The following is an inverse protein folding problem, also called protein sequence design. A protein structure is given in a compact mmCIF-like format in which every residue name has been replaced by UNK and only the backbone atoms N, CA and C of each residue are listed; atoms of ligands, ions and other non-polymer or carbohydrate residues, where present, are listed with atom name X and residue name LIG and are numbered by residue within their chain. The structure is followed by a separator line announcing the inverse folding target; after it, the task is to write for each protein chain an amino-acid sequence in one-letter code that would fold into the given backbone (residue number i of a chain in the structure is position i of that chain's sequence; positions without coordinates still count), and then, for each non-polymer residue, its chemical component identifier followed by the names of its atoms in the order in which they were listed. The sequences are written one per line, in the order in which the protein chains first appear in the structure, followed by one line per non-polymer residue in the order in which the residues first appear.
data_IF_482838677890
#
_entry.id   IF_482838677890
#
_cell.length_a   1.000
_cell.length_b   1.000
_cell.length_c   1.000
_cell.angle_alpha   90.00
_cell.angle_beta   90.00
_cell.angle_gamma   90.00
#
_symmetry.space_group_name_H-M   'P 1'
#
loop_
_entity.id
_entity.type
_entity.pdbx_description
1 polymer ?
#
# COMPACT_ATOMS: atom_id res chain seq x y z
N UNK A 1 -7.38 -30.47 -74.95
CA UNK A 1 -7.22 -28.90 -75.09
C UNK A 1 -8.27 -28.74 -74.45
N UNK A 2 -8.29 -28.29 -73.03
CA UNK A 2 -9.26 -27.50 -71.91
C UNK A 2 -9.60 -27.90 -70.61
N UNK A 3 -8.17 -27.23 -69.74
CA UNK A 3 -8.21 -27.45 -68.41
C UNK A 3 -7.27 -26.86 -67.61
N UNK A 4 -6.81 -25.43 -67.43
CA UNK A 4 -5.58 -24.76 -67.21
C UNK A 4 -6.09 -23.20 -66.81
N UNK A 5 -7.92 -22.75 -66.24
CA UNK A 5 -7.90 -21.45 -65.69
C UNK A 5 -9.08 -21.57 -63.96
N UNK A 6 -8.77 -22.03 -63.34
CA UNK A 6 -9.20 -21.79 -61.95
C UNK A 6 -8.62 -21.80 -61.06
N UNK A 7 -7.69 -20.77 -61.11
CA UNK A 7 -6.49 -20.85 -59.78
C UNK A 7 -6.76 -19.61 -59.45
N UNK A 8 -6.87 -17.90 -59.93
CA UNK A 8 -7.45 -17.13 -59.30
C UNK A 8 -8.27 -16.72 -58.19
N UNK A 9 -9.34 -17.24 -58.44
CA UNK A 9 -10.54 -16.94 -57.08
C UNK A 9 -10.48 -17.21 -55.88
N UNK A 10 -10.10 -18.96 -55.71
CA UNK A 10 -10.03 -18.99 -54.25
C UNK A 10 -8.50 -18.79 -54.08
N UNK A 11 -7.52 -18.03 -54.10
CA UNK A 11 -6.21 -17.25 -53.96
C UNK A 11 -6.83 -16.20 -53.34
N UNK A 12 -7.36 -15.53 -54.14
CA UNK A 12 -7.81 -14.10 -53.28
C UNK A 12 -8.89 -14.25 -52.58
N UNK A 13 -9.92 -14.93 -52.12
CA UNK A 13 -10.60 -15.44 -51.39
C UNK A 13 -10.03 -15.82 -50.14
N UNK A 14 -8.60 -16.64 -49.97
CA UNK A 14 -8.47 -17.02 -48.90
C UNK A 14 -7.26 -15.64 -48.36
N UNK A 15 -6.91 -14.73 -49.26
CA UNK A 15 -5.96 -13.81 -48.94
C UNK A 15 -6.89 -12.77 -48.80
N UNK A 16 -8.31 -12.81 -48.77
CA UNK A 16 -9.25 -11.26 -48.28
C UNK A 16 -9.40 -12.16 -47.07
N UNK A 17 -9.48 -13.35 -46.57
CA UNK A 17 -10.09 -13.85 -44.98
C UNK A 17 -8.72 -13.38 -44.29
N UNK A 18 -7.64 -13.81 -44.78
CA UNK A 18 -6.48 -13.70 -43.91
C UNK A 18 -6.26 -12.08 -43.63
N UNK A 19 -6.60 -11.58 -44.49
CA UNK A 19 -6.24 -9.96 -44.31
C UNK A 19 -7.29 -9.63 -43.31
N UNK A 20 -8.81 -9.58 -43.50
CA UNK A 20 -9.60 -9.86 -42.42
C UNK A 20 -9.65 -10.37 -41.35
N UNK A 21 -8.75 -11.50 -41.11
CA UNK A 21 -8.56 -12.33 -40.09
C UNK A 21 -7.46 -10.86 -39.26
N UNK A 22 -6.11 -11.21 -39.89
CA UNK A 22 -5.20 -10.23 -39.10
C UNK A 22 -5.98 -8.24 -39.06
N UNK A 23 -6.85 -7.99 -39.61
CA UNK A 23 -7.30 -6.90 -38.95
C UNK A 23 -8.59 -7.08 -38.00
N UNK A 24 -9.13 -7.77 -37.74
CA UNK A 24 -9.81 -8.37 -36.89
C UNK A 24 -9.20 -8.38 -35.98
N UNK A 25 -7.92 -9.42 -35.88
CA UNK A 25 -7.20 -9.58 -34.59
C UNK A 25 -6.19 -8.48 -34.46
N UNK A 26 -6.10 -7.78 -35.16
CA UNK A 26 -5.14 -6.31 -35.25
C UNK A 26 -6.10 -5.07 -34.27
N UNK A 27 -7.46 -5.41 -34.89
CA UNK A 27 -8.89 -4.57 -33.93
C UNK A 27 -8.81 -4.94 -32.47
N UNK A 28 -8.57 -6.59 -32.45
CA UNK A 28 -8.73 -7.17 -31.12
C UNK A 28 -7.55 -6.32 -30.14
N UNK A 29 -6.63 -6.83 -30.83
CA UNK A 29 -5.62 -6.62 -29.80
C UNK A 29 -4.81 -4.68 -29.95
N UNK A 30 -5.81 -3.65 -30.86
CA UNK A 30 -5.56 -2.77 -30.11
C UNK A 30 -6.81 -2.37 -28.93
N UNK A 31 -7.86 -3.13 -29.35
CA UNK A 31 -9.23 -2.88 -28.14
C UNK A 31 -8.89 -3.59 -27.30
N UNK A 32 -8.17 -4.27 -26.91
CA UNK A 32 -7.47 -4.99 -25.60
C UNK A 32 -6.52 -4.34 -24.80
N UNK A 33 -5.75 -2.69 -25.61
CA UNK A 33 -4.70 -1.88 -25.43
C UNK A 33 -5.43 -0.84 -24.46
N UNK A 34 -6.50 -0.66 -24.91
CA UNK A 34 -7.07 0.30 -23.90
C UNK A 34 -8.24 0.45 -23.04
N UNK A 35 -7.77 0.50 -21.98
CA UNK A 35 -8.87 0.36 -20.30
C UNK A 35 -9.91 1.01 -20.29
N UNK A 36 -11.01 0.85 -20.18
CA UNK A 36 -12.35 1.77 -20.00
C UNK A 36 -12.05 2.44 -19.15
N UNK A 37 -13.03 3.99 -19.99
CA UNK A 37 -12.33 5.18 -18.91
C UNK A 37 -12.88 5.26 -17.25
N UNK A 38 -13.81 4.35 -16.90
CA UNK A 38 -14.19 3.88 -15.36
C UNK A 38 -12.54 3.30 -14.83
N UNK A 39 -11.95 2.73 -15.36
CA UNK A 39 -10.70 2.26 -14.67
C UNK A 39 -10.32 3.85 -14.28
N UNK A 40 -9.52 5.26 -15.63
CA UNK A 40 -8.86 5.87 -15.09
C UNK A 40 -9.52 7.02 -13.93
N UNK A 41 -10.71 6.44 -13.63
CA UNK A 41 -11.69 7.44 -13.07
C UNK A 41 -11.00 6.84 -11.52
N UNK A 42 -11.28 5.11 -11.45
CA UNK A 42 -10.61 4.57 -10.11
C UNK A 42 -8.90 4.86 -9.70
N UNK A 43 -8.46 4.64 -10.62
CA UNK A 43 -7.18 5.40 -10.37
C UNK A 43 -6.75 6.46 -10.28
N UNK A 44 -7.40 7.47 -10.40
CA UNK A 44 -7.64 8.82 -9.87
C UNK A 44 -7.47 8.82 -8.61
N UNK A 45 -8.92 8.73 -8.63
CA UNK A 45 -9.91 8.55 -7.57
C UNK A 45 -8.74 7.54 -6.25
N UNK A 46 -8.18 6.58 -6.35
CA UNK A 46 -7.16 5.99 -5.53
C UNK A 46 -5.78 6.90 -5.10
N UNK A 47 -5.45 7.42 -6.22
CA UNK A 47 -4.22 8.40 -6.16
C UNK A 47 -4.70 9.44 -4.75
N UNK A 48 -5.46 10.33 -5.22
CA UNK A 48 -6.57 11.50 -4.51
C UNK A 48 -6.27 11.37 -2.55
N UNK A 49 -6.91 9.68 -3.00
CA UNK A 49 -7.11 9.43 -1.75
C UNK A 49 -5.95 8.90 -0.64
N UNK A 50 -5.23 8.45 -1.57
CA UNK A 50 -3.86 7.75 -0.84
C UNK A 50 -3.51 8.88 -0.39
N UNK A 51 -2.83 9.81 -1.35
CA UNK A 51 -2.12 10.58 -1.20
C UNK A 51 -2.27 11.70 -0.37
N UNK A 52 -3.69 11.92 0.17
CA UNK A 52 -4.34 12.45 1.27
C UNK A 52 -3.88 11.68 2.86
N UNK A 53 -4.28 10.41 2.64
CA UNK A 53 -3.67 10.00 3.75
C UNK A 53 -2.04 9.90 3.94
N UNK A 54 -1.31 9.77 3.21
CA UNK A 54 0.27 9.92 3.66
C UNK A 54 0.42 11.90 3.92
N UNK A 55 -0.14 12.46 3.05
CA UNK A 55 0.35 13.62 3.65
C UNK A 55 -0.48 14.18 5.32
N UNK A 56 -1.59 13.68 5.49
CA UNK A 56 -2.33 13.82 6.57
C UNK A 56 -1.62 12.85 7.74
N UNK A 57 -0.77 12.14 7.84
CA UNK A 57 -0.34 11.58 8.43
C UNK A 57 1.02 12.83 9.20
N UNK A 58 1.35 13.54 8.28
CA UNK A 58 2.49 14.67 8.31
C UNK A 58 2.08 15.96 9.10
N UNK A 59 0.97 16.15 8.18
CA UNK A 59 0.02 17.34 9.66
C UNK A 59 -0.27 16.65 10.62
N UNK A 60 -1.26 15.43 11.27
CA UNK A 60 -0.78 14.99 12.04
C UNK A 60 -0.19 15.30 13.30
N UNK A 61 1.54 14.79 12.95
CA UNK A 61 2.23 14.63 13.32
C UNK A 61 2.46 16.31 13.87
N UNK A 62 2.68 17.67 12.56
CA UNK A 62 2.85 18.67 13.20
C UNK A 62 1.58 19.35 14.26
N UNK A 63 0.51 18.92 14.19
CA UNK A 63 -0.92 18.96 15.18
C UNK A 63 -0.60 18.72 16.76
N UNK A 64 0.21 17.20 16.56
CA UNK A 64 0.27 16.58 17.87
C UNK A 64 1.42 17.74 18.48
N UNK A 65 2.33 18.18 17.73
CA UNK A 65 3.65 18.88 18.23
C UNK A 65 2.94 20.06 18.30
N UNK A 66 2.18 20.92 18.21
CA UNK A 66 1.51 22.43 18.09
C UNK A 66 0.68 22.07 19.61
N UNK A 67 0.29 21.09 19.86
CA UNK A 67 -0.37 20.87 21.37
C UNK A 67 0.38 20.10 22.29
N UNK A 68 1.95 20.20 21.74
CA UNK A 68 2.88 20.15 23.04
C UNK A 68 2.50 18.60 23.44
N UNK A 69 2.37 17.37 22.97
CA UNK A 69 1.79 16.25 23.04
C UNK A 69 2.96 15.38 23.18
N UNK A 70 2.61 14.48 24.18
CA UNK A 70 4.19 13.30 24.13
C UNK A 70 4.75 13.09 23.16
N UNK A 71 6.30 12.56 22.98
CA UNK A 71 6.66 12.37 21.63
C UNK A 71 6.20 10.95 20.99
N UNK A 72 6.37 10.10 22.18
CA UNK A 72 5.76 8.99 21.84
C UNK A 72 3.98 8.76 21.29
N UNK A 73 3.50 9.61 21.02
CA UNK A 73 2.15 9.85 20.66
C UNK A 73 2.17 9.89 19.07
N UNK A 74 3.31 10.19 18.56
CA UNK A 74 4.08 10.69 16.98
C UNK A 74 3.94 9.16 16.30
N UNK A 75 4.50 8.18 17.06
CA UNK A 75 3.85 6.63 16.51
C UNK A 75 2.59 6.28 16.45
N UNK A 76 1.99 6.36 17.55
CA UNK A 76 0.59 5.90 18.58
C UNK A 76 0.00 6.39 17.20
N UNK A 77 -0.11 7.57 16.50
CA UNK A 77 -1.11 8.03 15.18
C UNK A 77 -0.87 7.05 14.54
N UNK A 78 -0.09 6.11 14.19
CA UNK A 78 -0.35 4.97 13.15
C UNK A 78 -0.71 3.62 13.59
N UNK A 79 -0.28 3.76 15.01
CA UNK A 79 -1.42 2.65 15.47
C UNK A 79 -2.93 2.82 15.67
N UNK A 80 -3.41 4.15 15.86
CA UNK A 80 -4.83 4.39 15.90
C UNK A 80 -5.45 4.22 14.63
N UNK A 81 -4.76 4.69 13.15
CA UNK A 81 -4.83 4.32 12.10
C UNK A 81 -4.93 2.82 11.86
N UNK A 82 -4.18 1.98 11.76
CA UNK A 82 -4.24 0.64 11.29
C UNK A 82 -4.75 -0.65 12.49
N UNK A 83 -5.27 0.02 13.92
CA UNK A 83 -5.97 -0.93 14.54
C UNK A 83 -7.09 -1.24 14.02
N UNK A 84 -7.68 -0.61 13.31
CA UNK A 84 -9.05 -0.27 12.36
C UNK A 84 -9.36 -1.58 11.68
N UNK A 85 -7.94 -1.42 10.97
CA UNK A 85 -7.50 -2.44 10.02
C UNK A 85 -7.35 -3.98 10.86
N UNK A 86 -7.20 -4.00 11.93
CA UNK A 86 -7.05 -5.61 12.23
C UNK A 86 -8.71 -6.10 12.82
N UNK A 87 -9.04 -4.77 13.53
CA UNK A 87 -10.43 -5.30 14.24
C UNK A 87 -11.65 -5.19 13.02
N UNK A 88 -11.39 -4.95 11.89
CA UNK A 88 -12.40 -4.63 10.93
C UNK A 88 -12.05 -5.87 9.83
N UNK A 89 -11.18 -6.65 9.74
CA UNK A 89 -10.39 -7.59 8.81
C UNK A 89 -11.32 -8.68 8.51
N UNK A 90 -12.02 -8.99 9.29
CA UNK A 90 -13.20 -10.21 8.77
C UNK A 90 -14.29 -9.60 8.44
N UNK A 91 -14.79 -8.26 8.25
CA UNK A 91 -16.18 -8.02 8.45
C UNK A 91 -16.06 -7.17 7.24
N UNK A 92 -15.08 -6.45 6.76
CA UNK A 92 -14.64 -5.34 5.72
C UNK A 92 -15.21 -6.08 4.25
N UNK A 93 -14.50 -7.47 4.03
CA UNK A 93 -15.35 -7.89 2.52
C UNK A 93 -16.73 -8.08 3.05
N UNK A 94 -17.43 -8.47 3.64
CA UNK A 94 -18.79 -9.11 3.51
C UNK A 94 -19.57 -6.90 3.03
N UNK A 95 -18.81 -5.72 3.87
CA UNK A 95 -19.23 -4.73 3.75
C UNK A 95 -18.92 -4.29 2.37
N UNK A 96 -17.60 -4.42 1.92
CA UNK A 96 -17.02 -4.62 0.65
C UNK A 96 -18.60 -5.16 -0.69
N UNK A 97 -18.81 -6.41 -0.36
CA UNK A 97 -19.87 -6.97 -1.34
C UNK A 97 -21.42 -6.64 -1.20
N UNK A 98 -21.68 -5.79 0.11
CA UNK A 98 -22.89 -5.74 0.33
C UNK A 98 -23.68 -4.49 -0.54
N UNK A 99 -22.90 -3.92 -1.41
CA UNK A 99 -23.39 -2.79 -2.14
C UNK A 99 -22.31 -2.64 -3.51
N UNK A 100 -22.57 -1.46 -4.52
CA UNK A 100 -21.73 -1.38 -5.70
C UNK A 100 -20.71 -0.54 -5.03
N UNK A 101 -19.52 -1.33 -5.47
CA UNK A 101 -18.10 -1.03 -4.71
C UNK A 101 -18.03 0.40 -4.90
N UNK A 102 -18.00 1.57 -6.01
CA UNK A 102 -18.29 2.92 -6.11
C UNK A 102 -18.67 3.44 -4.60
N UNK A 103 -19.94 3.05 -4.60
CA UNK A 103 -20.43 3.66 -3.42
C UNK A 103 -19.76 3.33 -1.65
N UNK A 104 -19.30 2.28 -1.98
CA UNK A 104 -18.45 1.82 -0.99
C UNK A 104 -17.08 2.73 -0.84
N UNK A 105 -16.58 3.22 -1.80
CA UNK A 105 -15.58 3.55 -2.18
C UNK A 105 -15.70 5.24 -1.52
N UNK A 106 -16.85 5.62 -1.68
CA UNK A 106 -17.56 6.99 -1.49
C UNK A 106 -17.85 7.17 -0.50
N UNK A 107 -18.73 6.19 0.92
CA UNK A 107 -18.69 6.52 1.94
C UNK A 107 -17.30 6.36 2.20
N UNK A 108 -16.15 5.71 2.42
CA UNK A 108 -15.54 5.41 3.23
C UNK A 108 -14.34 6.56 3.05
N UNK A 109 -14.88 7.59 1.94
CA UNK A 109 -13.79 8.38 1.70
C UNK A 109 -14.43 9.60 2.32
N UNK A 110 -15.71 9.88 2.32
CA UNK A 110 -16.74 10.36 3.34
C UNK A 110 -16.15 10.41 5.13
N UNK A 111 -16.13 9.09 5.27
CA UNK A 111 -15.90 8.60 7.01
C UNK A 111 -14.35 9.33 7.12
N UNK A 112 -13.12 9.15 5.92
CA UNK A 112 -11.91 9.77 6.09
C UNK A 112 -12.46 11.78 6.09
N UNK A 113 -12.99 12.08 6.04
CA UNK A 113 -13.27 13.73 6.07
C UNK A 113 -13.68 13.88 6.99
N UNK A 114 -14.44 13.45 7.50
CA UNK A 114 -15.22 12.83 9.44
C UNK A 114 -14.15 13.33 9.85
N UNK A 115 -13.07 12.35 9.48
CA UNK A 115 -11.76 12.07 10.84
C UNK A 115 -10.88 13.91 10.37
N UNK A 116 -10.75 14.20 9.23
CA UNK A 116 -10.18 15.63 8.99
C UNK A 116 -10.97 16.31 9.50
N UNK A 117 -12.29 16.90 9.79
CA UNK A 117 -13.33 17.63 10.46
C UNK A 117 -13.36 17.59 11.62
N UNK A 118 -13.42 16.35 12.53
CA UNK A 118 -12.74 16.13 13.94
C UNK A 118 -11.36 16.93 14.08
N UNK A 119 -10.26 16.85 12.99
CA UNK A 119 -9.28 17.08 13.91
C UNK A 119 -9.36 18.94 14.00
N UNK A 120 -10.01 19.23 13.03
CA UNK A 120 -10.59 20.85 13.04
C UNK A 120 -11.47 21.66 13.48
N UNK A 121 -11.85 20.72 14.29
CA UNK A 121 -13.26 20.64 15.65
C UNK A 121 -12.59 20.21 17.09
N UNK A 122 -10.72 20.32 17.33
CA UNK A 122 -10.79 20.14 18.67
C UNK A 122 -10.42 18.73 18.91
N UNK A 123 -11.15 17.90 18.56
CA UNK A 123 -10.96 16.34 18.76
C UNK A 123 -9.67 15.74 18.81
N UNK A 124 -8.80 15.57 19.44
CA UNK A 124 -7.77 14.91 19.64
C UNK A 124 -7.48 13.91 18.49
N UNK A 125 -6.23 14.25 17.60
CA UNK A 125 -5.56 13.60 16.57
C UNK A 125 -5.63 12.37 16.44
N UNK A 126 -5.54 11.68 18.04
CA UNK A 126 -5.43 9.96 17.65
C UNK A 126 -6.86 9.72 17.77
N UNK A 127 -7.70 10.26 17.45
CA UNK A 127 -9.21 9.63 17.57
C UNK A 127 -9.69 9.68 16.21
N UNK A 128 -9.51 11.25 15.89
CA UNK A 128 -9.88 11.81 14.41
C UNK A 128 -8.92 10.80 13.28
N UNK A 129 -7.58 10.48 13.72
CA UNK A 129 -6.89 9.85 12.66
C UNK A 129 -7.32 8.10 13.09
N UNK A 130 -7.95 7.84 14.03
CA UNK A 130 -8.55 6.03 13.96
C UNK A 130 -9.52 6.37 13.24
N UNK A 131 -10.39 7.67 12.96
CA UNK A 131 -11.80 7.59 12.23
C UNK A 131 -11.18 7.51 10.49
N UNK A 132 -10.06 8.31 10.55
CA UNK A 132 -9.38 8.10 8.95
C UNK A 132 -9.35 6.49 8.60
N UNK A 133 -8.78 5.98 9.89
CA UNK A 133 -8.18 4.65 9.33
C UNK A 133 -9.21 3.94 9.09
N UNK A 134 -10.52 3.99 9.88
CA UNK A 134 -11.72 3.12 9.84
C UNK A 134 -12.24 3.51 8.34
N UNK A 135 -12.12 4.30 7.91
CA UNK A 135 -12.58 4.87 6.53
C UNK A 135 -11.31 4.26 5.48
N UNK A 136 -9.75 3.52 5.89
CA UNK A 136 -9.34 3.34 5.10
C UNK A 136 -9.21 1.83 5.02
N UNK A 137 -9.47 1.49 6.51
CA UNK A 137 -9.61 -0.72 6.06
C UNK A 137 -11.04 -0.84 5.44
N UNK A 138 -12.14 -0.24 5.36
CA UNK A 138 -12.79 -0.36 4.87
C UNK A 138 -12.99 0.03 3.20
N UNK A 139 -12.21 0.86 2.84
CA UNK A 139 -11.94 1.39 0.99
C UNK A 139 -10.74 -0.06 0.72
N UNK A 140 -9.78 -0.74 0.94
CA UNK A 140 -9.05 -1.61 0.70
C UNK A 140 -9.73 -2.70 -0.10
N UNK A 141 -10.72 -2.97 0.37
CA UNK A 141 -11.38 -4.45 -0.46
C UNK A 141 -12.06 -4.11 -1.38
N UNK A 142 -13.23 -2.88 -1.17
CA UNK A 142 -13.58 -2.70 -2.68
C UNK A 142 -12.85 -2.00 -3.76
N UNK A 143 -11.86 -1.45 -3.38
CA UNK A 143 -10.89 -0.86 -4.24
C UNK A 143 -10.20 -1.69 -5.25
N UNK A 144 -9.90 -3.41 -4.61
CA UNK A 144 -9.32 -4.49 -5.40
C UNK A 144 -10.12 -5.35 -5.97
N UNK A 145 -11.77 -4.92 -5.21
CA UNK A 145 -12.87 -5.77 -5.91
C UNK A 145 -12.86 -5.37 -7.01
N UNK A 146 -13.61 -3.72 -7.06
CA UNK A 146 -13.82 -3.20 -8.11
C UNK A 146 -13.42 -3.12 -9.49
N UNK A 147 -11.91 -4.03 -9.69
CA UNK A 147 -11.17 -3.97 -10.73
C UNK A 147 -11.55 -5.53 -11.13
N UNK A 148 -11.65 -6.25 -10.28
CA UNK A 148 -12.21 -8.00 -10.71
C UNK A 148 -13.39 -7.85 -11.45
N UNK A 149 -14.68 -6.82 -11.08
CA UNK A 149 -15.70 -6.75 -12.13
C UNK A 149 -16.00 -5.73 -12.94
N UNK A 150 -14.62 -4.90 -13.15
CA UNK A 150 -14.78 -3.79 -14.54
C UNK A 150 -13.84 -4.55 -15.57
N UNK A 151 -12.97 -5.27 -15.02
CA UNK A 151 -12.31 -5.39 -16.30
C UNK A 151 -12.00 -7.06 -16.23
N UNK A 152 -11.99 -7.35 -17.74
CA UNK A 152 -11.60 -9.18 -17.57
C UNK A 152 -10.33 -9.60 -17.26
N UNK A 153 -10.03 -10.56 -17.17
CA UNK A 153 -9.50 -11.47 -16.37
C UNK A 153 -7.81 -10.62 -16.60
N UNK A 154 -7.56 -10.58 -18.18
CA UNK A 154 -6.25 -10.54 -18.86
C UNK A 154 -5.81 -9.03 -19.04
N UNK A 155 -7.27 -8.75 -18.18
CA UNK A 155 -6.11 -7.13 -17.97
C UNK A 155 -6.08 -6.69 -16.36
N UNK A 156 -6.40 -7.45 -15.62
CA UNK A 156 -5.93 -7.19 -14.61
C UNK A 156 -4.53 -7.10 -13.76
N UNK A 157 -3.87 -8.13 -14.73
CA UNK A 157 -2.08 -8.04 -13.99
C UNK A 157 -1.81 -6.50 -14.40
N UNK A 158 -2.09 -5.93 -15.67
CA UNK A 158 -1.72 -4.50 -15.69
C UNK A 158 -2.59 -3.48 -14.74
N UNK A 159 -3.71 -3.98 -14.18
CA UNK A 159 -4.19 -2.67 -13.70
C UNK A 159 -4.14 -3.10 -12.44
N UNK A 160 -3.27 -3.78 -11.72
CA UNK A 160 -3.25 -3.69 -10.58
C UNK A 160 -1.73 -3.20 -10.43
N UNK A 161 -0.60 -3.34 -11.64
CA UNK A 161 0.24 -2.48 -12.16
C UNK A 161 -0.30 -1.15 -11.71
N UNK A 162 -0.73 -0.48 -12.34
CA UNK A 162 -1.55 0.59 -12.32
C UNK A 162 -1.99 1.40 -11.18
N UNK A 163 -2.80 0.29 -9.94
CA UNK A 163 -2.87 0.45 -9.06
C UNK A 163 -1.82 0.77 -8.08
N UNK A 164 -0.95 -0.31 -7.73
CA UNK A 164 0.30 -0.31 -7.31
C UNK A 164 1.33 1.22 -7.62
N UNK A 165 1.76 1.84 -8.97
CA UNK A 165 2.15 2.44 -9.39
C UNK A 165 1.49 3.48 -8.57
N UNK A 166 0.06 4.07 -8.75
CA UNK A 166 -0.77 5.33 -8.18
C UNK A 166 -0.62 5.08 -6.76
N UNK A 167 -0.45 4.12 -6.08
CA UNK A 167 -0.43 3.68 -4.83
C UNK A 167 1.16 4.92 -4.33
N UNK A 168 2.20 4.33 -5.00
CA UNK A 168 3.64 4.27 -4.64
C UNK A 168 3.49 5.90 -5.06
N UNK A 169 3.33 6.12 -6.17
CA UNK A 169 3.37 7.67 -6.62
C UNK A 169 2.44 8.72 -5.57
N UNK A 170 1.72 8.42 -4.80
CA UNK A 170 0.70 8.84 -3.87
C UNK A 170 1.51 9.03 -2.45
N UNK A 171 2.48 8.00 -1.83
CA UNK A 171 3.03 7.99 -1.13
C UNK A 171 4.46 9.22 -1.39
N UNK A 172 4.98 9.08 -2.15
CA UNK A 172 6.00 10.18 -2.77
C UNK A 172 5.54 11.58 -2.79
N UNK A 173 4.77 11.67 -3.23
CA UNK A 173 4.22 12.93 -3.42
C UNK A 173 3.08 13.21 -2.32
N UNK A 174 2.24 12.41 -1.37
CA UNK A 174 1.77 12.44 0.15
C UNK A 174 3.09 13.44 1.02
N UNK A 175 4.17 12.42 1.01
CA UNK A 175 4.81 13.17 2.30
C UNK A 175 5.45 14.38 1.77
N UNK A 176 5.46 14.48 0.34
CA UNK A 176 6.24 16.05 0.09
C UNK A 176 5.07 17.02 0.52
N UNK A 177 3.95 16.46 -0.13
CA UNK A 177 2.82 17.86 0.28
C UNK A 177 2.54 18.15 1.46
N UNK A 178 2.67 16.94 2.34
CA UNK A 178 2.34 17.35 3.68
C UNK A 178 3.48 18.17 4.23
N UNK A 179 4.59 18.09 3.83
CA UNK A 179 5.65 18.25 4.20
C UNK A 179 5.58 19.60 3.75
N UNK A 180 5.04 20.21 2.71
CA UNK A 180 5.19 21.47 2.13
C UNK A 180 4.45 22.26 2.93
N UNK A 181 2.58 21.95 3.17
CA UNK A 181 1.65 22.28 3.23
C UNK A 181 2.06 23.02 4.90
N UNK A 182 3.10 22.48 5.74
CA UNK A 182 3.75 22.74 7.08
C UNK A 182 4.85 23.83 7.01
N UNK A 183 5.18 24.52 5.76
CA UNK A 183 6.72 25.41 5.87
C UNK A 183 5.88 26.16 6.01
N UNK A 184 6.39 27.27 6.82
CA UNK A 184 6.33 29.06 7.05
C UNK A 184 6.16 29.80 6.17
N UNK A 185 6.39 29.48 4.59
CA UNK A 185 5.80 30.14 3.44
C UNK A 185 4.53 29.86 3.29
N UNK A 186 4.18 28.44 3.05
CA UNK A 186 2.55 28.05 2.23
C UNK A 186 1.63 28.19 3.19
N UNK A 187 2.05 27.71 4.83
CA UNK A 187 1.29 27.79 5.71
C UNK A 187 0.76 29.36 5.99
N UNK A 188 2.08 30.01 6.19
CA UNK A 188 1.34 31.70 6.29
C UNK A 188 0.72 32.74 5.26
N UNK A 189 0.81 31.93 3.52
CA UNK A 189 -0.17 32.06 2.38
C UNK A 189 -1.45 31.44 3.12
N UNK A 190 -1.86 29.96 3.36
CA UNK A 190 -2.95 29.93 3.55
C UNK A 190 -4.06 30.50 4.66
N UNK A 191 -3.11 30.63 5.42
CA UNK A 191 -3.83 31.44 6.58
C UNK A 191 -4.27 32.38 6.54
N UNK A 192 -3.28 33.41 5.41
CA UNK A 192 -4.03 34.97 4.83
C UNK A 192 -4.96 34.38 3.79
N UNK A 193 -5.60 33.58 3.42
CA UNK A 193 -6.43 33.48 2.48
C UNK A 193 -7.64 33.04 3.25
N UNK A 194 -8.91 34.26 3.30
CA UNK A 194 -10.17 34.00 3.71
C UNK A 194 -10.87 32.77 2.89
N UNK A 195 -11.05 32.29 3.67
CA UNK A 195 -12.24 30.48 2.93
C UNK A 195 -13.74 30.97 3.23
N UNK A 196 -14.12 31.81 1.92
CA UNK A 196 -15.43 32.01 1.90
C UNK A 196 -16.36 30.88 2.06
N UNK A 197 -16.98 30.69 3.54
CA UNK A 197 -18.10 30.37 3.56
C UNK A 197 -17.99 28.99 4.80
N UNK A 198 -17.07 28.62 4.78
CA UNK A 198 -16.25 27.71 6.11
C UNK A 198 -15.74 28.56 7.40
N UNK A 199 -16.85 28.74 8.39
CA UNK A 199 -16.43 29.04 9.64
C UNK A 199 -15.75 27.99 10.53
N UNK A 200 -14.84 27.37 9.72
CA UNK A 200 -13.93 26.46 10.54
C UNK A 200 -12.47 27.70 11.12
N UNK A 201 -12.02 27.28 12.34
CA UNK A 201 -11.33 27.46 13.61
C UNK A 201 -10.08 27.05 12.41
N UNK A 202 -9.15 27.84 11.64
CA UNK A 202 -8.31 27.23 11.13
C UNK A 202 -7.00 28.85 11.13
N UNK A 203 -6.35 28.25 12.59
CA UNK A 203 -5.80 29.09 13.47
C UNK A 203 -3.89 29.07 13.41
N UNK A 204 -4.09 27.83 12.83
CA UNK A 204 -2.60 27.30 13.07
C UNK A 204 -1.82 26.74 11.53
N UNK A 205 -0.70 26.45 11.76
CA UNK A 205 -0.26 25.83 10.08
C UNK A 205 -0.61 24.24 10.05
N UNK A 206 -0.52 23.52 11.10
CA UNK A 206 -1.37 22.39 11.57
C UNK A 206 -3.14 22.27 10.27
N UNK A 207 -3.53 23.03 10.85
CA UNK A 207 -5.05 23.05 10.98
C UNK A 207 -5.48 23.87 9.27
N UNK A 208 -4.52 24.58 8.56
CA UNK A 208 -4.85 24.78 7.55
C UNK A 208 -4.29 23.96 6.72
N UNK A 209 -3.23 23.13 6.75
CA UNK A 209 -2.91 21.80 6.62
C UNK A 209 -3.98 20.41 6.26
N UNK A 210 -4.74 20.20 7.39
CA UNK A 210 -5.77 19.74 7.28
C UNK A 210 -6.79 19.96 6.24
N UNK A 211 -7.27 21.45 5.99
CA UNK A 211 -7.98 21.51 5.61
C UNK A 211 -7.62 22.01 4.30
N UNK A 212 -7.09 22.05 3.64
CA UNK A 212 -6.63 21.51 2.25
C UNK A 212 -6.06 19.81 1.80
N UNK A 213 -6.16 19.39 3.06
CA UNK A 213 -5.97 17.72 2.35
C UNK A 213 -7.33 17.05 2.53
N UNK A 214 -8.56 17.99 3.64
CA UNK A 214 -9.60 17.53 3.57
C UNK A 214 -10.30 17.91 2.07
N UNK A 215 -10.15 19.10 1.56
CA UNK A 215 -10.01 19.57 -0.18
C UNK A 215 -9.46 18.21 -1.04
N UNK A 216 -8.39 17.84 -0.95
CA UNK A 216 -7.98 16.83 -1.42
C UNK A 216 -8.49 15.23 -1.59
N UNK A 217 -9.69 15.06 -0.24
CA UNK A 217 -10.32 14.02 -0.17
C UNK A 217 -11.57 13.98 -1.22
N UNK A 218 -12.38 15.18 -1.29
CA UNK A 218 -13.14 16.11 -1.50
C UNK A 218 -13.22 15.69 -3.10
N UNK A 219 -11.86 16.12 -3.34
CA UNK A 219 -11.64 15.53 -5.32
C UNK A 219 -11.66 13.76 -5.37
N UNK A 220 -10.80 13.26 -4.08
CA UNK A 220 -11.33 11.82 -4.32
C UNK A 220 -12.79 11.32 -4.18
N UNK A 221 -13.45 12.03 -3.96
CA UNK A 221 -14.87 11.84 -3.37
C UNK A 221 -15.55 12.01 -4.83
N UNK A 222 -15.00 13.33 -5.67
CA UNK A 222 -15.61 13.20 -6.93
C UNK A 222 -15.41 12.58 -7.62
N UNK A 223 -14.08 11.80 -7.76
CA UNK A 223 -14.01 11.11 -9.14
C UNK A 223 -14.59 9.73 -8.62
N UNK A 224 -15.00 9.39 -7.05
CA UNK A 224 -15.62 8.00 -6.25
C UNK A 224 -17.40 7.97 -6.94
N UNK A 225 -17.94 9.42 -7.43
CA UNK A 225 -19.10 9.46 -7.81
C UNK A 225 -19.37 9.49 -9.38
N UNK A 226 -18.22 9.65 -9.83
CA UNK A 226 -17.88 9.08 -11.11
C UNK A 226 -17.39 7.56 -11.99
N UNK A 227 -17.31 7.09 -10.68
CA UNK A 227 -17.01 5.03 -10.63
C UNK A 227 -18.42 4.78 -10.92
N UNK A 228 -18.53 3.75 -12.27
CA UNK A 228 -19.79 3.43 -13.24
C UNK A 228 -20.02 2.24 -12.69
N UNK A 229 -21.61 2.27 -12.20
CA UNK A 229 -21.77 1.02 -11.50
C UNK A 229 -21.42 -0.78 -12.16
N UNK A 230 -21.01 -1.32 -11.99
CA UNK A 230 -20.44 -2.39 -12.60
C UNK A 230 -21.58 -3.77 -12.69
N UNK A 231 -23.08 -3.32 -12.58
CA UNK A 231 -24.01 -4.45 -12.32
C UNK A 231 -24.27 -5.74 -12.08
N UNK A 232 -23.48 -5.83 -10.97
CA UNK A 232 -23.11 -6.95 -10.59
C UNK A 232 -24.01 -7.17 -9.01
N UNK A 233 -24.65 -8.10 -8.76
CA UNK A 233 -25.60 -8.45 -8.15
C UNK A 233 -25.29 -8.76 -6.39
N UNK A 234 -25.17 -7.35 -6.03
CA UNK A 234 -24.88 -7.10 -4.61
C UNK A 234 -25.72 -7.84 -3.48
N UNK A 235 -25.68 -9.42 -3.45
CA UNK A 235 -25.95 -10.04 -2.12
C UNK A 235 -25.25 -10.25 -1.29
N UNK A 236 -25.70 -9.77 -0.32
CA UNK A 236 -25.16 -9.96 1.34
C UNK A 236 -25.67 -11.80 1.69
N UNK A 237 -24.60 -12.00 1.77
CA UNK A 237 -25.22 -13.58 2.09
C UNK A 237 -25.06 -13.04 3.88
N UNK A 238 -26.46 -13.29 4.21
CA UNK A 238 -27.02 -13.74 5.26
C UNK A 238 -26.06 -14.32 6.21
N UNK A 239 -24.85 -14.03 6.60
CA UNK A 239 -23.99 -15.05 7.46
C UNK A 239 -23.98 -14.11 8.76
N UNK A 240 -23.54 -15.34 9.56
CA UNK A 240 -23.54 -15.10 11.32
C UNK A 240 -22.13 -14.44 11.08
N UNK A 241 -22.08 -13.24 11.84
CA UNK A 241 -20.71 -12.29 12.04
C UNK A 241 -19.54 -13.17 12.66
N UNK A 242 -19.97 -14.18 13.56
CA UNK A 242 -19.46 -15.05 13.74
C UNK A 242 -18.67 -16.12 13.03
N UNK A 243 -19.43 -16.76 11.90
CA UNK A 243 -19.21 -17.75 11.01
C UNK A 243 -18.04 -16.64 10.17
N UNK A 244 -18.06 -15.53 9.85
CA UNK A 244 -17.14 -14.92 9.23
C UNK A 244 -15.76 -14.78 9.69
N UNK A 245 -15.69 -14.54 11.23
CA UNK A 245 -14.63 -14.83 11.89
C UNK A 245 -14.12 -16.13 12.16
N UNK A 246 -14.42 -17.12 12.10
CA UNK A 246 -14.02 -18.22 12.09
C UNK A 246 -13.33 -18.86 10.51
N UNK A 247 -13.96 -18.54 9.31
CA UNK A 247 -13.79 -18.49 8.33
C UNK A 247 -12.14 -18.08 7.93
N UNK A 248 -12.18 -16.97 8.43
CA UNK A 248 -11.34 -15.78 8.19
C UNK A 248 -9.99 -16.62 9.41
N UNK A 249 -10.18 -17.02 10.03
CA UNK A 249 -9.01 -17.60 11.40
C UNK A 249 -8.71 -18.78 10.71
N UNK A 250 -9.55 -19.79 9.90
CA UNK A 250 -9.37 -20.66 9.15
C UNK A 250 -8.20 -20.41 7.87
N UNK A 251 -8.90 -19.23 7.27
CA UNK A 251 -7.76 -19.11 6.24
C UNK A 251 -6.44 -18.59 6.65
N UNK A 252 -6.57 -17.59 7.97
CA UNK A 252 -5.09 -17.44 8.22
C UNK A 252 -4.13 -18.69 8.71
N UNK A 253 -4.96 -19.86 9.75
CA UNK A 253 -3.90 -20.89 9.87
C UNK A 253 -3.34 -21.83 8.87
N UNK A 254 -4.56 -21.30 7.63
CA UNK A 254 -4.18 -22.58 5.90
C UNK A 254 -2.95 -22.04 5.55
N UNK A 255 -2.55 -20.38 5.56
CA UNK A 255 -1.41 -19.51 5.52
C UNK A 255 -0.14 -20.21 5.69
N UNK A 256 -0.41 -19.75 7.22
CA UNK A 256 0.75 -20.22 8.20
C UNK A 256 1.24 -21.92 7.99
N UNK A 257 0.49 -22.64 7.91
CA UNK A 257 0.47 -23.95 7.93
C UNK A 257 1.30 -24.52 6.43
N UNK A 258 1.00 -23.37 5.20
CA UNK A 258 1.84 -23.87 3.73
C UNK A 258 3.30 -23.54 4.27
N UNK A 259 3.92 -24.34 3.60
CA UNK A 259 5.55 -24.20 3.49
C UNK A 259 6.32 -22.76 2.86
N UNK A 260 5.44 -22.30 2.06
CA UNK A 260 6.00 -21.39 1.37
C UNK A 260 4.86 -19.98 1.68
N UNK A 261 3.73 -19.99 2.07
CA UNK A 261 2.54 -19.42 2.12
C UNK A 261 3.60 -18.32 3.71
N UNK A 262 3.84 -19.46 4.78
CA UNK A 262 4.64 -19.10 5.80
C UNK A 262 5.81 -18.16 5.59
N UNK A 263 6.76 -18.62 5.09
CA UNK A 263 7.75 -17.46 4.40
C UNK A 263 7.26 -16.57 4.06
N UNK A 264 6.84 -16.33 2.75
CA UNK A 264 6.09 -14.86 2.21
C UNK A 264 5.02 -14.31 3.04
N UNK A 265 4.96 -14.71 4.14
CA UNK A 265 3.45 -13.96 5.13
C UNK A 265 4.28 -13.71 6.46
N UNK A 266 5.63 -14.44 6.35
CA UNK A 266 6.29 -13.33 7.56
C UNK A 266 7.34 -12.70 7.09
N UNK A 267 7.80 -12.61 5.77
CA UNK A 267 8.48 -11.65 5.35
C UNK A 267 7.80 -10.76 4.98
N UNK A 268 6.56 -10.55 4.30
CA UNK A 268 5.75 -9.42 3.75
C UNK A 268 5.35 -8.54 5.19
N UNK A 269 5.24 -9.56 6.47
CA UNK A 269 4.66 -9.08 7.74
C UNK A 269 5.28 -8.16 8.36
N UNK A 270 6.83 -8.61 7.94
CA UNK A 270 8.10 -8.39 8.92
C UNK A 270 8.29 -6.95 7.82
N UNK A 271 8.23 -6.68 6.69
CA UNK A 271 8.27 -5.66 5.67
C UNK A 271 7.70 -4.56 5.52
N UNK A 272 6.17 -4.81 6.09
CA UNK A 272 5.37 -3.91 6.37
C UNK A 272 5.85 -2.79 7.80
N UNK A 273 5.60 -4.04 8.57
CA UNK A 273 6.06 -3.73 10.11
C UNK A 273 7.21 -2.38 10.47
N UNK A 274 8.22 -3.10 9.33
CA UNK A 274 9.46 -2.55 9.52
C UNK A 274 9.36 -1.31 8.96
N UNK A 275 9.12 -0.95 7.80
CA UNK A 275 8.48 -0.17 6.99
C UNK A 275 8.12 1.03 7.49
N UNK A 276 6.86 0.74 8.27
CA UNK A 276 6.38 1.78 9.16
C UNK A 276 6.93 2.38 10.62
N UNK A 277 7.41 1.12 11.20
CA UNK A 277 8.62 1.93 12.12
C UNK A 277 9.74 2.44 11.80
N UNK A 278 10.38 2.68 10.76
CA UNK A 278 11.44 3.02 9.79
C UNK A 278 10.75 4.89 9.71
N UNK A 279 9.84 4.97 8.99
CA UNK A 279 9.40 5.75 9.06
C UNK A 279 8.99 7.06 9.85
N UNK A 280 9.10 6.49 11.23
CA UNK A 280 9.32 7.51 12.46
C UNK A 280 10.31 7.53 12.85
N UNK A 281 11.20 6.57 12.83
CA UNK A 281 12.61 6.38 13.58
C UNK A 281 13.49 7.41 12.35
N UNK A 282 13.10 7.62 11.00
CA UNK A 282 13.65 8.52 10.33
C UNK A 282 13.33 9.68 10.82
N UNK A 283 12.23 10.53 10.86
CA UNK A 283 11.47 11.59 11.23
C UNK A 283 12.37 12.14 12.61
N UNK A 284 12.50 10.81 13.35
CA UNK A 284 13.31 11.39 14.93
C UNK A 284 14.72 11.10 14.70
N UNK A 285 15.20 10.50 13.69
CA UNK A 285 16.84 10.72 13.27
C UNK A 285 17.30 11.69 12.64
N UNK A 286 16.54 12.21 11.57
CA UNK A 286 16.65 13.39 11.02
C UNK A 286 16.57 14.74 11.62
N UNK A 287 15.58 14.82 12.48
CA UNK A 287 16.10 15.77 13.79
C UNK A 287 16.99 15.74 14.44
N UNK A 288 17.43 14.86 15.22
CA UNK A 288 18.52 14.81 15.74
C UNK A 288 19.88 14.99 15.60
N UNK A 289 20.36 14.08 14.15
CA UNK A 289 21.12 14.01 13.83
C UNK A 289 21.73 14.95 12.68
N UNK A 290 20.49 15.09 12.03
CA UNK A 290 20.88 16.08 10.60
C UNK A 290 20.62 17.53 11.19
N UNK A 291 20.02 17.53 12.43
CA UNK A 291 18.84 18.95 12.19
C UNK A 291 18.20 19.42 11.35
N UNK A 292 17.21 18.50 11.17
CA UNK A 292 16.15 18.60 10.43
C UNK A 292 14.87 19.17 11.07
N UNK A 293 14.35 20.07 10.34
CA UNK A 293 12.66 20.24 10.48
C UNK A 293 11.99 19.09 10.33
N UNK A 294 10.40 18.91 10.56
CA UNK A 294 9.52 17.90 10.25
C UNK A 294 9.25 18.37 8.69
N UNK A 295 9.30 19.47 8.24
CA UNK A 295 9.03 19.47 6.50
C UNK A 295 10.20 18.75 6.07
N UNK A 296 11.83 18.92 6.45
CA UNK A 296 12.47 18.58 5.98
C UNK A 296 12.74 17.10 5.83
N UNK A 297 12.53 16.30 7.21
CA UNK A 297 12.56 14.97 7.43
C UNK A 297 11.20 14.21 6.78
N UNK A 298 9.95 15.03 6.50
CA UNK A 298 9.35 14.64 5.56
C UNK A 298 9.33 13.85 4.29
N UNK A 299 10.66 15.12 3.24
CA UNK A 299 11.01 14.84 2.55
C UNK A 299 12.12 13.84 1.82
N UNK A 300 12.63 13.45 3.04
CA UNK A 300 13.70 12.09 3.20
C UNK A 300 12.88 10.71 3.12
N UNK A 301 11.06 11.01 3.32
CA UNK A 301 10.68 9.78 3.28
C UNK A 301 9.99 9.73 2.17
N UNK A 302 9.92 10.96 1.24
CA UNK A 302 9.66 10.89 -0.32
C UNK A 302 11.09 10.03 -1.17
N UNK A 303 12.03 10.42 -0.33
CA UNK A 303 13.28 10.07 -1.04
C UNK A 303 13.59 8.63 -0.80
N UNK A 304 13.07 7.69 0.12
CA UNK A 304 13.08 6.35 0.59
C UNK A 304 11.87 5.94 -0.56
N UNK A 305 10.93 6.19 -0.91
CA UNK A 305 9.62 5.54 -1.60
C UNK A 305 10.28 5.85 -3.19
N UNK A 306 10.80 6.82 -3.31
CA UNK A 306 11.93 6.69 -4.80
C UNK A 306 12.94 5.53 -4.99
N UNK A 307 13.54 5.77 -3.49
CA UNK A 307 14.04 4.19 -3.77
C UNK A 307 13.53 3.00 -3.90
N UNK A 308 12.02 3.00 -2.92
CA UNK A 308 11.51 1.77 -3.31
C UNK A 308 10.78 1.14 -4.71
N UNK A 309 10.72 2.36 -5.31
CA UNK A 309 9.58 2.55 -6.66
C UNK A 309 10.90 2.02 -7.73
N UNK A 310 12.64 2.39 -7.35
CA UNK A 310 13.28 1.84 -7.95
C UNK A 310 13.62 0.40 -7.74
N UNK A 311 13.88 -0.05 -6.69
CA UNK A 311 13.67 -1.33 -6.36
C UNK A 311 12.92 -2.45 -6.85
N UNK A 312 11.63 -2.38 -7.02
CA UNK A 312 10.18 -2.66 -7.35
C UNK A 312 10.66 -2.65 -8.84
N UNK A 313 11.04 -1.82 -9.56
CA UNK A 313 11.12 -1.81 -11.13
C UNK A 313 12.84 -2.98 -11.17
N UNK A 314 13.30 -2.87 -10.77
CA UNK A 314 14.57 -4.02 -10.68
C UNK A 314 14.09 -4.84 -10.40
N UNK A 315 13.37 -5.09 -8.92
CA UNK A 315 13.24 -7.02 -9.36
C UNK A 315 12.13 -7.32 -10.38
N UNK A 316 11.09 -6.37 -10.69
CA UNK A 316 10.04 -6.76 -11.87
C UNK A 316 10.76 -7.46 -13.03
N UNK A 317 12.00 -6.76 -13.60
CA UNK A 317 13.12 -7.14 -13.98
C UNK A 317 13.67 -8.63 -14.22
N UNK A 318 14.34 -8.66 -12.87
CA UNK A 318 15.46 -9.75 -12.88
C UNK A 318 15.01 -10.42 -12.15
N UNK A 319 14.03 -10.70 -11.13
CA UNK A 319 13.35 -12.10 -10.26
C UNK A 319 12.31 -12.71 -10.93
N UNK A 320 12.33 -13.64 -11.35
CA UNK A 320 11.14 -14.52 -11.43
C UNK A 320 10.78 -15.19 -10.41
N UNK A 321 9.10 -15.49 -10.46
CA UNK A 321 8.72 -16.20 -9.60
C UNK A 321 9.22 -17.13 -8.53
N UNK A 322 9.81 -17.47 -9.63
CA UNK A 322 10.69 -19.09 -8.62
C UNK A 322 11.79 -18.24 -8.12
N UNK A 323 12.41 -17.30 -8.41
CA UNK A 323 13.21 -16.83 -8.10
C UNK A 323 12.88 -16.23 -6.45
N UNK A 324 11.75 -16.29 -6.20
CA UNK A 324 10.85 -15.30 -5.39
C UNK A 324 12.24 -15.31 -3.87
N UNK A 325 12.19 -16.52 -3.46
CA UNK A 325 12.83 -16.84 -1.87
C UNK A 325 14.53 -16.71 -1.99
N UNK A 326 15.21 -16.57 -3.03
CA UNK A 326 16.37 -15.97 -3.63
C UNK A 326 16.55 -14.38 -3.27
N UNK A 327 15.46 -13.61 -2.79
CA UNK A 327 15.83 -12.21 -2.56
C UNK A 327 15.81 -12.18 -0.69
N UNK A 328 15.25 -13.13 -0.27
CA UNK A 328 15.46 -13.07 1.39
C UNK A 328 17.05 -12.34 2.01
N UNK A 329 18.08 -12.71 1.45
CA UNK A 329 19.28 -12.37 1.54
C UNK A 329 19.36 -10.91 1.63
N UNK A 330 18.76 -10.15 1.21
CA UNK A 330 18.34 -8.64 0.45
C UNK A 330 17.45 -8.35 2.08
N UNK A 331 16.59 -9.18 2.43
CA UNK A 331 16.22 -8.45 3.26
C UNK A 331 16.96 -8.27 4.73
N UNK A 332 17.72 -9.33 4.90
CA UNK A 332 18.71 -9.29 5.83
C UNK A 332 19.74 -8.05 5.71
N UNK A 333 20.30 -8.01 4.75
CA UNK A 333 21.67 -7.07 4.39
C UNK A 333 20.75 -5.42 4.38
N UNK A 334 19.02 -5.10 4.02
CA UNK A 334 18.59 -4.08 4.84
C UNK A 334 18.92 -3.78 5.97
N UNK A 335 18.30 -4.62 6.85
CA UNK A 335 18.69 -4.53 8.13
C UNK A 335 20.07 -4.29 8.46
N UNK A 336 21.10 -4.27 7.83
CA UNK A 336 22.39 -4.23 8.49
C UNK A 336 22.77 -2.96 7.96
N UNK A 337 22.54 -2.22 6.65
CA UNK A 337 21.94 -1.01 6.32
C UNK A 337 21.82 0.18 6.81
N UNK A 338 20.63 -0.53 7.70
CA UNK A 338 19.91 0.73 8.55
C UNK A 338 20.86 0.61 9.88
N UNK A 339 21.51 -0.06 10.82
CA UNK A 339 22.50 0.49 11.64
C UNK A 339 23.50 1.23 10.79
N UNK A 340 24.12 1.55 9.67
CA UNK A 340 24.62 2.24 9.36
C UNK A 340 24.44 3.98 9.23
N UNK A 341 22.89 4.16 9.32
CA UNK A 341 22.33 5.71 10.07
C UNK A 341 22.92 6.06 10.80
N UNK A 342 23.24 5.29 12.32
CA UNK A 342 23.74 6.03 13.44
C UNK A 342 24.95 6.46 13.29
N UNK A 343 25.78 6.75 11.90
CA UNK A 343 27.21 7.37 11.57
C UNK A 343 27.18 7.77 10.71
N UNK A 344 25.65 8.61 10.26
CA UNK A 344 25.33 9.70 9.19
C UNK A 344 25.39 10.68 9.93
N UNK A 345 25.65 12.15 9.60
CA UNK A 345 25.54 13.22 10.12
C UNK A 345 25.77 14.26 8.81
N UNK A 346 25.64 13.51 7.81
CA UNK A 346 25.77 14.38 6.60
C UNK A 346 24.25 14.22 5.53
N UNK A 347 23.53 15.36 4.96
CA UNK A 347 22.38 15.14 4.62
C UNK A 347 22.48 14.51 3.31
N UNK A 348 23.22 14.96 2.47
CA UNK A 348 23.64 14.17 0.91
C UNK A 348 24.02 12.58 1.05
N UNK A 349 24.77 12.28 2.33
CA UNK A 349 25.01 11.01 2.23
C UNK A 349 23.47 10.02 2.76
N UNK A 350 23.06 11.16 3.48
CA UNK A 350 21.90 10.11 4.27
C UNK A 350 20.73 10.42 3.49
N UNK A 351 20.60 11.13 2.27
CA UNK A 351 19.70 11.00 0.80
C UNK A 351 20.13 9.60 -0.01
N UNK A 352 21.24 9.35 -0.47
CA UNK A 352 21.93 8.24 -0.71
C UNK A 352 21.28 7.01 -0.24
N UNK A 353 21.39 7.03 1.43
CA UNK A 353 21.61 5.58 2.40
C UNK A 353 20.08 5.80 2.56
N UNK A 354 18.96 7.14 2.27
CA UNK A 354 17.20 6.50 2.14
C UNK A 354 17.53 5.67 0.83
N UNK A 355 17.49 6.44 -0.33
CA UNK A 355 17.91 5.91 -1.56
C UNK A 355 17.89 4.20 -1.65
N UNK A 356 18.85 3.93 -1.30
CA UNK A 356 19.71 2.38 -0.83
C UNK A 356 18.86 1.41 -0.16
N UNK A 357 18.36 1.90 1.08
CA UNK A 357 17.44 1.52 1.89
C UNK A 357 16.29 0.95 1.37
N UNK A 358 15.44 2.00 0.95
CA UNK A 358 14.62 2.02 0.15
C UNK A 358 14.65 0.84 -1.59
N UNK A 359 15.58 1.01 -1.80
CA UNK A 359 15.78 0.51 -3.22
C UNK A 359 15.95 -1.43 -2.78
N UNK A 360 16.46 -2.15 -1.21
CA UNK A 360 16.80 -3.18 -0.98
C UNK A 360 14.90 -3.46 -0.55
N UNK A 361 14.56 -2.58 -0.24
CA UNK A 361 12.96 -2.94 0.27
C UNK A 361 12.00 -3.13 -0.58
N UNK A 362 12.08 -2.58 -1.75
CA UNK A 362 11.68 -2.50 -2.78
C UNK A 362 11.89 -3.66 -3.64
N UNK A 363 12.80 -3.90 -3.95
CA UNK A 363 13.62 -5.25 -4.64
C UNK A 363 13.01 -6.88 -3.76
N UNK A 364 13.04 -6.72 -2.52
CA UNK A 364 12.92 -7.55 -1.89
C UNK A 364 11.38 -7.94 -1.62
N UNK A 365 10.32 -6.83 -1.75
CA UNK A 365 9.30 -6.99 -1.30
C UNK A 365 8.16 -7.59 -2.23
N UNK A 366 8.50 -6.95 -3.56
CA UNK A 366 7.86 -7.17 -4.83
C UNK A 366 7.87 -8.58 -5.59
N UNK A 367 8.84 -9.35 -5.23
CA UNK A 367 8.98 -11.16 -5.59
C UNK A 367 8.02 -11.98 -4.14
N UNK A 368 8.07 -11.22 -3.07
CA UNK A 368 7.53 -11.90 -2.04
C UNK A 368 6.21 -12.04 -1.59
N UNK A 369 6.18 -11.09 -1.64
CA UNK A 369 4.52 -10.47 -2.56
C UNK A 369 3.82 -11.01 -3.64
N UNK A 370 4.47 -11.49 -4.31
CA UNK A 370 3.75 -12.24 -6.07
C UNK A 370 4.02 -14.23 -5.06
N UNK A 371 5.00 -14.36 -5.02
CA UNK A 371 4.94 -15.50 -3.76
C UNK A 371 3.84 -15.58 -3.16
N UNK A 372 3.64 -14.62 -2.23
CA UNK A 372 2.15 -14.83 -1.49
C UNK A 372 0.92 -14.89 -2.21
N UNK A 373 0.78 -13.51 -3.07
CA UNK A 373 -0.48 -13.89 -3.62
C UNK A 373 -0.57 -15.27 -4.86
N UNK A 374 0.38 -16.16 -4.97
CA UNK A 374 0.50 -17.14 -5.80
C UNK A 374 0.00 -18.37 -4.76
N UNK A 375 0.49 -18.64 -3.98
CA UNK A 375 0.28 -19.04 -2.82
C UNK A 375 -1.02 -19.40 -1.82
N UNK A 376 -1.39 -17.85 -1.61
CA UNK A 376 -2.64 -17.66 -0.93
C UNK A 376 -4.00 -18.00 -2.38
N UNK A 377 -3.64 -17.56 -3.29
CA UNK A 377 -4.72 -17.84 -4.70
C UNK A 377 -4.81 -19.50 -4.79
N UNK A 378 -4.08 -20.40 -4.65
CA UNK A 378 -4.00 -21.46 -4.99
C UNK A 378 -4.33 -22.29 -3.65
N UNK A 379 -4.74 -22.04 -2.18
CA UNK A 379 -4.97 -22.56 -1.23
C UNK A 379 -6.33 -21.89 -1.02
N UNK A 380 -6.95 -20.84 -0.85
CA UNK A 380 -8.04 -20.09 -0.84
C UNK A 380 -8.43 -19.40 -1.75
N UNK A 381 -8.27 -18.54 -2.55
CA UNK A 381 -8.46 -18.18 -3.83
C UNK A 381 -8.21 -16.68 -3.26
N UNK A 382 -8.18 -15.72 -3.97
CA UNK A 382 -7.67 -14.44 -4.24
C UNK A 382 -8.25 -13.48 -2.89
N UNK A 383 -9.69 -13.06 -3.04
CA UNK A 383 -10.16 -12.30 -1.96
C UNK A 383 -9.65 -12.48 -0.33
N UNK A 384 -9.46 -14.39 -0.02
CA UNK A 384 -9.43 -14.45 0.84
C UNK A 384 -7.69 -13.90 1.48
N UNK A 385 -7.27 -14.09 0.39
CA UNK A 385 -5.70 -14.32 0.24
C UNK A 385 -5.08 -13.31 0.73
N UNK A 386 -5.57 -12.22 -0.16
CA UNK A 386 -5.67 -10.91 -0.08
C UNK A 386 -5.87 -9.95 1.55
N UNK A 387 -7.35 -10.36 2.07
CA UNK A 387 -7.74 -10.07 3.21
C UNK A 387 -6.26 -11.13 4.53
N UNK A 388 -6.32 -12.11 4.10
CA UNK A 388 -5.19 -12.29 5.31
C UNK A 388 -3.97 -12.05 4.83
N UNK A 389 -3.37 -11.72 4.00
CA UNK A 389 -2.02 -10.46 3.80
C UNK A 389 -2.19 -9.27 4.80
N UNK A 390 -3.27 -8.57 4.30
CA UNK A 390 -3.59 -7.24 4.68
C UNK A 390 -3.65 -7.36 6.32
N UNK A 391 -3.85 -8.53 6.95
CA UNK A 391 -4.47 -8.24 7.92
C UNK A 391 -2.99 -8.80 9.13
N UNK A 392 -2.51 -9.56 8.60
CA UNK A 392 -1.41 -9.81 9.21
C UNK A 392 0.07 -8.90 8.98
N UNK A 393 0.00 -8.20 7.94
CA UNK A 393 0.90 -7.07 7.75
C UNK A 393 0.37 -6.10 9.21
N UNK A 394 -0.89 -5.79 8.98
CA UNK A 394 -0.98 -4.54 9.49
C UNK A 394 -1.06 -4.84 11.35
N UNK A 395 -1.02 -5.97 11.50
CA UNK A 395 -0.38 -6.63 13.07
C UNK A 395 1.26 -6.40 13.07
N UNK A 396 2.05 -6.79 12.05
CA UNK A 396 3.17 -6.48 12.21
C UNK A 396 3.38 -4.82 11.85
N UNK A 397 2.56 -4.34 11.66
CA UNK A 397 3.07 -2.58 12.21
C UNK A 397 2.54 -2.34 13.45
N UNK A 398 1.31 -2.71 13.79
CA UNK A 398 0.78 -2.32 15.32
C UNK A 398 1.84 -2.75 15.95
N UNK A 399 2.67 -4.03 15.96
CA UNK A 399 3.31 -4.73 17.14
C UNK A 399 4.90 -4.16 16.88
N UNK A 400 5.06 -3.78 15.81
CA UNK A 400 6.82 -3.22 15.64
C UNK A 400 6.72 -1.12 16.05
N UNK A 401 5.49 -0.79 15.46
CA UNK A 401 5.34 0.38 15.83
C UNK A 401 4.92 0.71 17.25
N UNK A 402 4.09 -0.13 17.97
CA UNK A 402 3.97 0.01 19.01
C UNK A 402 5.15 0.14 19.89
N UNK A 403 5.86 -1.09 19.83
CA UNK A 403 7.26 -1.20 20.83
C UNK A 403 8.03 -0.26 20.45
N UNK A 404 8.44 0.64 19.38
CA UNK A 404 8.93 1.80 18.89
C UNK A 404 8.29 2.88 19.85
N UNK A 405 6.65 3.36 19.62
CA UNK A 405 5.86 3.74 20.58
C UNK A 405 6.38 3.72 22.31
N UNK A 406 6.41 2.38 22.75
CA UNK A 406 7.05 2.12 24.39
C UNK A 406 8.79 2.19 24.13
N UNK A 407 9.45 2.66 23.32
CA UNK A 407 11.03 2.97 23.35
C UNK A 407 11.14 4.45 23.81
N UNK A 408 10.14 4.73 22.77
CA UNK A 408 10.31 6.17 23.15
C UNK A 408 9.88 6.86 24.21
N UNK A 409 8.69 6.57 24.55
CA UNK A 409 8.31 6.29 26.05
C UNK A 409 9.13 6.02 26.95
N UNK A 410 9.86 4.99 26.97
CA UNK A 410 10.95 4.85 28.21
C UNK A 410 12.29 6.09 27.92
N UNK A 411 12.21 7.02 26.99
CA UNK A 411 13.41 7.87 26.71
C UNK A 411 14.29 6.93 26.24
N UNK A 412 14.26 6.16 25.33
CA UNK A 412 14.74 5.38 24.62
C UNK A 412 15.51 6.31 23.54
N UNK A 413 17.44 6.63 23.61
CA UNK A 413 17.87 6.98 22.16
C UNK A 413 17.73 6.72 21.19
N UNK A 414 17.69 7.46 20.08
CA UNK A 414 17.05 6.93 18.49
C UNK A 414 18.32 6.26 18.16
N UNK A 415 19.81 6.80 18.51
CA UNK A 415 20.92 5.55 18.25
C UNK A 415 20.74 4.33 18.55
N UNK A 416 20.18 3.99 19.92
CA UNK A 416 19.92 3.19 20.34
C UNK A 416 18.57 1.82 20.00
N UNK A 417 17.83 2.88 19.51
CA UNK A 417 16.19 2.49 18.90
C UNK A 417 17.03 2.10 17.06
N UNK A 418 17.75 3.01 16.60
CA UNK A 418 17.92 2.72 15.10
C UNK A 418 18.69 1.06 14.86
N UNK A 419 19.65 0.89 16.30
CA UNK A 419 20.87 -0.17 16.65
C UNK A 419 19.39 -1.47 16.68
N UNK A 420 18.75 -1.52 18.12
CA UNK A 420 17.56 -2.62 18.01
C UNK A 420 17.36 -2.95 17.06
N UNK A 421 16.15 -1.80 16.37
CA UNK A 421 15.58 -2.48 15.17
C UNK A 421 16.52 -2.87 13.80
N UNK A 422 17.70 -2.46 13.65
CA UNK A 422 18.47 -3.15 12.73
C UNK A 422 19.07 -4.35 12.72
N UNK A 423 19.15 -4.64 14.15
CA UNK A 423 19.29 -6.08 14.18
C UNK A 423 18.27 -7.05 14.93
N UNK A 424 16.97 -6.44 15.14
CA UNK A 424 15.74 -7.03 15.21
C UNK A 424 15.65 -7.35 13.52
N UNK A 425 15.58 -6.81 12.23
CA UNK A 425 15.15 -6.97 11.15
C UNK A 425 16.20 -8.04 10.69
N UNK A 426 17.50 -7.65 10.50
CA UNK A 426 18.68 -9.10 10.32
C UNK A 426 18.49 -10.04 10.63
N UNK A 427 18.22 -10.08 12.57
CA UNK A 427 17.48 -11.37 12.88
C UNK A 427 16.28 -12.48 12.70
N UNK A 428 15.35 -11.23 12.11
CA UNK A 428 14.08 -12.04 12.43
C UNK A 428 14.07 -12.58 10.53
N UNK A 429 15.13 -11.95 9.69
CA UNK A 429 15.45 -11.99 8.03
C UNK A 429 16.02 -13.65 8.59
N UNK A 430 17.43 -13.94 9.33
CA UNK A 430 18.21 -14.81 9.32
C UNK A 430 17.64 -15.91 9.94
N UNK A 431 16.22 -15.78 10.73
CA UNK A 431 15.67 -16.87 11.21
C UNK A 431 14.99 -17.29 10.08
N UNK A 432 14.06 -16.59 9.16
CA UNK A 432 13.44 -17.13 8.23
C UNK A 432 13.68 -17.55 7.34
N UNK A 433 14.76 -16.73 6.97
CA UNK A 433 16.13 -18.09 5.78
C UNK A 433 16.41 -19.39 6.33
N UNK A 434 16.64 -19.31 7.89
CA UNK A 434 17.04 -20.59 8.32
C UNK A 434 15.82 -21.16 8.38
N UNK A 435 14.37 -21.23 9.01
CA UNK A 435 12.87 -21.82 8.78
C UNK A 435 12.97 -22.23 7.01
N UNK A 436 12.93 -21.39 6.18
CA UNK A 436 13.02 -21.72 4.85
C UNK A 436 13.75 -22.97 4.76
N UNK A 437 15.41 -22.78 4.82
CA UNK A 437 16.31 -23.99 4.55
C UNK A 437 15.79 -25.81 5.19
N UNK A 438 15.24 -25.23 6.49
CA UNK A 438 14.42 -26.50 7.24
C UNK A 438 13.39 -27.04 6.23
N UNK A 439 12.24 -25.92 5.90
CA UNK A 439 11.00 -26.30 5.37
C UNK A 439 11.89 -27.59 4.24
N UNK A 440 12.76 -27.00 3.53
CA UNK A 440 13.21 -27.66 2.02
C UNK A 440 14.25 -28.80 2.26
N UNK A 441 14.65 -28.92 3.02
CA UNK A 441 15.53 -30.43 3.69
C UNK A 441 14.16 -31.55 3.80
N UNK A 442 12.95 -30.97 4.79
CA UNK A 442 12.01 -31.74 4.86
C UNK A 442 11.35 -32.11 3.18
N UNK A 443 10.99 -31.53 2.58
CA UNK A 443 10.19 -31.18 1.21
C UNK A 443 10.80 -30.68 0.71
N UNK A 444 10.92 -30.67 -0.76
CA UNK A 444 11.21 -29.56 -2.15
C UNK A 444 10.28 -28.72 -2.20
N UNK A 445 9.30 -27.78 -1.74
CA UNK A 445 8.62 -27.14 -2.09
C UNK A 445 8.22 -26.09 -3.31
N UNK A 446 10.03 -26.23 -3.98
CA UNK A 446 9.89 -25.24 -4.69
C UNK A 446 9.11 -25.59 -6.43
N UNK A 447 9.03 -26.97 -6.49
CA UNK A 447 7.95 -27.28 -7.67
C UNK A 447 6.38 -26.79 -7.54
N UNK A 448 5.93 -26.42 -6.43
CA UNK A 448 5.01 -25.72 -5.80
C UNK A 448 4.33 -24.54 -6.64
N UNK A 449 5.73 -24.02 -7.24
CA UNK A 449 6.10 -22.58 -7.65
C UNK A 449 5.25 -22.81 -9.24
N UNK A 450 4.32 -21.76 -9.39
CA UNK A 450 3.59 -22.24 -11.03
C UNK A 450 2.66 -23.77 -11.15
N UNK A 451 2.13 -24.10 -10.35
CA UNK A 451 1.42 -25.01 -10.29
C UNK A 451 0.20 -24.43 -9.81
N UNK A 452 -0.80 -24.42 -11.19
CA UNK A 452 -2.10 -23.91 -10.82
C UNK A 452 -3.09 -24.95 -10.37
N UNK A 453 -3.95 -24.70 -9.62
CA UNK A 453 -5.23 -25.70 -9.45
C UNK A 453 -5.24 -26.90 -10.39
N UNK A 454 -5.30 -28.11 -10.61
CA UNK A 454 -6.04 -28.53 -11.20
C UNK A 454 -7.47 -28.83 -11.60
N UNK A 455 -7.77 -28.02 -12.51
CA UNK A 455 -9.28 -27.63 -12.96
C UNK A 455 -9.90 -29.02 -12.52
#
# INVERSE_FOLDING_TARGET
MRSWYKAPAAQARIIATDNERQRITKAAVRSQGSMKPGFYTIIAAQFFSSLADNALLIAAIALLRELHEPAWMTPALKQSFVVSYVILAPLVGAFADSMPKGNVILITNAIKIVGCAMMLADVHPLLSYAMVGFGAAAYSPAKYGILTELLPPQQLVIANGWMEGATVGSIIFGFVLGGALITPRVSAALLGFDFPMIDLPIDTPPDAAIAVIMGIYLIAAIFNWYIPDTGVDHRVPSKNPLYLIREFSHCVSLLWRDRLGQISLATTTLFWGAGATLQFIVIDWAARALSLNLSQASMLQGVVAVGVALGAILAARFVSLRGAVNVLPIGAAMGVVVLVMVFVQYVPLAMVLMVAIGACAGFFVVPMNALLQHRGHVLMGAGHSIAVQNFNENIGVLMMVGLYALMVRAGISVSTAIMLFGLFVTGTMLLVMWRHRANQREYDSMHLIGIDKPS
#
